data_IF_996904959148
#
_entry.id   IF_996904959148
#
_cell.length_a   1.000
_cell.length_b   1.000
_cell.length_c   1.000
_cell.angle_alpha   90.00
_cell.angle_beta   90.00
_cell.angle_gamma   90.00
#
_symmetry.space_group_name_H-M   'P 1'
#
loop_
_entity.id
_entity.type
_entity.pdbx_description
1 polymer ?
#
# COMPACT_ATOMS: atom_id res chain seq x y z
N UNK A 1 -18.83 9.50 -4.30
CA UNK A 1 -19.22 9.59 -2.93
C UNK A 1 -18.65 10.90 -1.76
N UNK A 2 -17.33 10.67 -1.96
CA UNK A 2 -16.75 11.64 -0.88
C UNK A 2 -16.80 12.80 -1.75
N UNK A 3 -16.25 13.12 -2.96
CA UNK A 3 -16.51 14.57 -3.31
C UNK A 3 -17.98 15.11 -3.06
N UNK A 4 -18.84 14.55 -3.33
CA UNK A 4 -20.18 14.96 -3.25
C UNK A 4 -20.64 15.48 -1.35
N UNK A 5 -19.68 14.40 -0.19
CA UNK A 5 -19.57 14.89 0.64
C UNK A 5 -19.14 16.18 1.23
N UNK A 6 -18.16 16.13 0.43
CA UNK A 6 -17.41 17.59 0.74
C UNK A 6 -17.43 19.06 0.30
N UNK A 7 -18.54 18.49 -0.85
CA UNK A 7 -19.02 19.82 -1.30
C UNK A 7 -20.16 19.71 -0.46
N UNK A 8 -21.00 19.08 -0.27
CA UNK A 8 -22.25 19.41 1.20
C UNK A 8 -21.48 19.86 2.44
N UNK A 9 -20.43 19.30 2.75
CA UNK A 9 -19.85 19.98 4.03
C UNK A 9 -19.14 21.74 3.31
N UNK A 10 -19.10 21.59 2.40
CA UNK A 10 -18.24 23.17 2.26
C UNK A 10 -19.70 24.21 2.07
N UNK A 11 -20.74 23.76 1.13
CA UNK A 11 -21.97 24.91 1.52
C UNK A 11 -22.64 24.71 2.53
N UNK A 12 -22.19 23.36 3.95
CA UNK A 12 -22.99 24.12 4.80
C UNK A 12 -22.23 24.91 5.73
N UNK A 13 -21.09 24.77 5.90
CA UNK A 13 -20.12 26.09 6.42
C UNK A 13 -20.10 27.44 5.67
N UNK A 14 -20.15 27.08 4.10
CA UNK A 14 -20.48 28.52 3.60
C UNK A 14 -21.88 28.90 4.04
N UNK A 15 -23.16 28.67 4.10
CA UNK A 15 -23.80 28.74 4.44
C UNK A 15 -24.46 29.66 6.31
N UNK A 16 -23.12 28.69 6.99
CA UNK A 16 -23.23 29.00 8.39
C UNK A 16 -22.30 30.39 8.39
N UNK A 17 -21.45 30.72 7.33
CA UNK A 17 -20.40 32.01 7.81
C UNK A 17 -21.14 33.23 6.96
N UNK A 18 -22.10 32.94 6.06
CA UNK A 18 -23.29 33.89 5.31
C UNK A 18 -24.18 34.30 6.78
N UNK A 19 -24.39 33.64 7.46
CA UNK A 19 -25.40 34.29 8.53
C UNK A 19 -24.53 34.36 9.56
N UNK A 20 -23.38 34.51 10.56
CA UNK A 20 -22.76 34.34 11.46
C UNK A 20 -20.89 35.78 11.04
N UNK A 21 -21.05 36.75 11.89
CA UNK A 21 -20.12 37.68 11.61
C UNK A 21 -18.73 37.09 12.23
N UNK A 22 -18.67 35.46 13.03
CA UNK A 22 -17.37 34.89 13.66
C UNK A 22 -17.24 34.21 12.96
N UNK A 23 -17.85 33.74 11.52
CA UNK A 23 -17.17 32.94 10.93
C UNK A 23 -16.32 33.46 9.07
N UNK A 24 -15.08 33.16 9.91
CA UNK A 24 -14.12 34.09 8.31
C UNK A 24 -14.09 33.26 7.28
N UNK A 25 -14.37 32.60 6.25
CA UNK A 25 -14.09 31.47 5.27
C UNK A 25 -13.59 32.07 4.41
N UNK A 26 -12.06 31.95 4.53
CA UNK A 26 -11.11 32.55 3.05
C UNK A 26 -11.24 31.28 2.08
N UNK A 27 -11.48 31.70 0.59
CA UNK A 27 -11.20 30.67 -0.40
C UNK A 27 -9.73 30.55 -0.44
N UNK A 28 -9.08 29.92 -1.56
CA UNK A 28 -7.49 30.36 -2.02
C UNK A 28 -6.80 31.25 -1.73
N UNK A 29 -6.21 31.38 -0.77
CA UNK A 29 -4.59 32.43 -0.51
C UNK A 29 -3.62 31.70 -0.57
N UNK A 30 -2.32 33.11 -1.18
CA UNK A 30 -0.83 32.47 -1.12
C UNK A 30 -0.51 32.43 0.20
N UNK A 31 0.70 31.58 0.21
CA UNK A 31 1.33 31.10 1.49
C UNK A 31 1.64 32.50 2.51
N UNK A 32 2.07 33.45 1.33
CA UNK A 32 2.34 34.67 2.22
C UNK A 32 1.41 35.09 3.13
N UNK A 33 0.10 35.15 2.53
CA UNK A 33 -1.62 35.55 3.40
C UNK A 33 -1.74 34.55 4.26
N UNK A 34 -1.48 33.39 4.11
CA UNK A 34 -1.88 32.19 5.38
C UNK A 34 -0.62 32.36 6.23
N UNK A 35 0.41 32.50 6.28
CA UNK A 35 1.40 32.98 7.57
C UNK A 35 0.93 34.29 8.27
N UNK A 36 0.67 34.84 7.68
CA UNK A 36 0.05 36.44 7.57
C UNK A 36 -1.03 35.98 9.03
N UNK A 37 -2.24 35.82 8.04
CA UNK A 37 -3.06 35.01 9.17
C UNK A 37 -2.50 34.36 10.42
N UNK A 38 -1.85 33.20 10.44
CA UNK A 38 -1.29 32.64 11.36
C UNK A 38 -1.03 33.34 12.82
N UNK A 39 0.25 34.51 11.93
CA UNK A 39 0.95 35.59 13.30
C UNK A 39 -0.80 35.95 13.83
N UNK A 40 -1.28 36.32 13.24
CA UNK A 40 -2.49 36.77 13.58
C UNK A 40 -4.25 36.13 14.46
N UNK A 41 -3.44 34.82 14.36
CA UNK A 41 -4.26 33.48 15.37
C UNK A 41 -3.91 33.37 16.62
N UNK A 42 -5.25 32.88 17.22
CA UNK A 42 -4.92 32.84 18.91
C UNK A 42 -4.08 31.24 19.36
N UNK A 43 -5.09 30.54 18.42
CA UNK A 43 -4.87 28.71 18.73
C UNK A 43 -5.05 28.56 17.34
N UNK A 44 -4.61 27.55 16.93
CA UNK A 44 -4.93 26.04 15.54
C UNK A 44 -5.90 25.20 15.69
N UNK A 45 -6.30 25.17 15.08
CA UNK A 45 -7.36 23.82 14.91
C UNK A 45 -7.39 22.54 14.20
N UNK A 46 -6.80 21.01 14.35
CA UNK A 46 -6.79 20.04 13.94
C UNK A 46 -7.34 18.87 14.62
N UNK A 47 -8.31 18.54 14.73
CA UNK A 47 -8.54 17.60 15.32
C UNK A 47 -9.69 16.87 14.05
N UNK A 48 -8.91 15.93 13.79
CA UNK A 48 -9.54 14.83 12.58
C UNK A 48 -9.75 13.45 13.00
N UNK A 49 -10.56 13.14 12.09
CA UNK A 49 -10.97 11.80 12.88
C UNK A 49 -9.63 10.57 12.18
N UNK A 50 -9.88 10.16 13.26
CA UNK A 50 -8.66 8.97 13.13
C UNK A 50 -8.75 8.08 11.94
N UNK A 51 -7.87 8.19 11.10
CA UNK A 51 -6.99 6.81 10.05
C UNK A 51 -5.71 6.34 9.88
N UNK A 52 -5.30 5.57 9.60
CA UNK A 52 -3.78 4.93 9.16
C UNK A 52 -3.20 6.41 8.52
N UNK A 53 -3.55 6.85 7.42
CA UNK A 53 -2.81 7.65 6.90
C UNK A 53 -2.13 8.77 7.41
N UNK A 54 -3.19 9.55 9.01
CA UNK A 54 -3.22 10.51 9.75
C UNK A 54 -1.99 9.94 10.87
N UNK A 55 -2.23 8.81 11.23
CA UNK A 55 -1.63 8.05 12.71
C UNK A 55 -0.11 8.47 12.25
N UNK A 56 0.31 7.77 10.76
CA UNK A 56 1.62 7.90 10.33
C UNK A 56 2.35 9.36 9.25
N UNK A 57 1.59 10.46 9.45
CA UNK A 57 1.57 11.09 9.17
C UNK A 57 2.12 12.02 9.62
N UNK A 58 3.27 13.21 9.57
CA UNK A 58 4.59 14.37 10.28
C UNK A 58 3.65 15.18 9.33
N UNK A 59 2.28 15.92 10.03
CA UNK A 59 1.86 17.24 9.44
C UNK A 59 2.52 18.34 9.27
N UNK A 60 2.93 18.91 8.00
CA UNK A 60 3.94 19.84 7.52
C UNK A 60 3.49 21.23 8.16
N UNK A 61 1.80 21.33 7.92
CA UNK A 61 0.82 22.25 8.21
C UNK A 61 0.80 22.41 9.91
N UNK A 62 0.72 21.63 10.79
CA UNK A 62 0.69 21.62 12.35
C UNK A 62 2.25 22.31 12.71
N UNK A 63 3.17 21.87 12.06
CA UNK A 63 4.72 22.19 12.06
C UNK A 63 4.46 23.95 11.83
N UNK A 64 4.20 24.22 10.41
CA UNK A 64 3.90 25.89 10.18
C UNK A 64 3.30 26.83 11.19
N UNK A 65 2.06 26.15 12.15
CA UNK A 65 1.25 26.81 13.16
C UNK A 65 2.22 26.86 14.13
N UNK A 66 2.96 26.25 14.71
CA UNK A 66 3.59 26.08 16.16
C UNK A 66 5.21 26.76 15.62
N UNK A 67 5.40 26.65 13.99
CA UNK A 67 6.47 28.06 14.58
C UNK A 67 6.30 29.41 14.14
N UNK A 68 4.80 29.61 13.54
CA UNK A 68 4.27 31.29 13.89
C UNK A 68 4.25 31.25 15.54
N UNK A 69 4.28 30.35 16.56
CA UNK A 69 3.88 30.41 17.79
C UNK A 69 2.60 30.57 17.91
N UNK A 70 1.94 29.35 17.25
CA UNK A 70 0.35 29.38 17.43
C UNK A 70 0.50 28.11 18.46
N UNK A 71 -0.05 27.77 19.51
CA UNK A 71 -0.42 26.88 20.12
C UNK A 71 -1.95 26.11 19.68
N UNK A 72 -1.69 24.92 19.60
CA UNK A 72 -2.69 23.59 18.74
C UNK A 72 -3.68 22.87 19.62
N UNK A 73 -5.19 22.92 19.48
CA UNK A 73 -5.96 22.03 19.43
C UNK A 73 -5.77 20.55 18.44
N UNK A 74 -5.52 19.89 19.05
CA UNK A 74 -4.68 18.64 18.10
C UNK A 74 -5.26 17.25 18.56
N UNK A 75 -5.00 16.41 17.49
CA UNK A 75 -5.52 15.41 17.43
C UNK A 75 -4.23 14.32 18.86
N UNK A 76 -4.36 13.34 19.23
CA UNK A 76 -3.91 12.73 20.74
C UNK A 76 -3.53 11.40 19.96
N UNK A 77 -2.97 10.95 18.78
CA UNK A 77 -2.68 9.75 18.10
C UNK A 77 -1.40 10.03 17.22
N UNK A 78 -1.32 11.42 16.62
CA UNK A 78 -0.27 11.64 15.36
C UNK A 78 0.88 11.69 16.02
N UNK A 79 2.02 11.13 14.93
CA UNK A 79 3.67 11.47 15.55
C UNK A 79 3.91 12.45 16.48
N UNK A 80 3.12 13.53 15.88
CA UNK A 80 3.62 15.25 16.69
C UNK A 80 3.17 15.60 17.96
N UNK A 81 2.27 14.44 18.02
CA UNK A 81 1.23 14.42 19.47
C UNK A 81 2.20 14.58 21.08
N UNK A 82 3.15 13.40 20.79
CA UNK A 82 3.85 13.20 21.68
C UNK A 82 4.92 14.77 22.41
N UNK A 83 5.49 15.06 20.97
CA UNK A 83 6.43 16.43 21.39
C UNK A 83 5.12 17.60 21.60
N UNK A 84 3.92 17.70 21.26
CA UNK A 84 3.41 18.80 22.04
C UNK A 84 2.93 18.81 23.32
N UNK A 85 2.29 17.63 23.68
CA UNK A 85 2.48 17.10 25.18
C UNK A 85 3.61 17.13 26.14
N UNK A 86 4.68 17.06 25.29
CA UNK A 86 6.27 17.24 26.01
C UNK A 86 6.65 18.80 26.13
N UNK A 87 6.12 19.98 25.46
CA UNK A 87 6.43 20.87 25.34
C UNK A 87 5.86 22.09 25.79
N UNK A 88 3.88 21.31 26.25
CA UNK A 88 3.12 21.91 26.70
C UNK A 88 2.04 22.47 25.37
N UNK A 89 2.80 22.54 24.24
CA UNK A 89 2.88 23.32 23.19
C UNK A 89 1.19 23.39 22.84
N UNK A 90 0.04 23.07 23.44
CA UNK A 90 -1.10 23.16 22.76
C UNK A 90 -2.02 21.97 23.63
N UNK A 91 -3.18 22.03 23.41
CA UNK A 91 -3.98 20.86 23.60
C UNK A 91 -4.60 19.79 22.83
N UNK A 92 -4.24 18.31 23.31
CA UNK A 92 -4.18 17.17 22.93
C UNK A 92 -5.64 16.74 23.29
N UNK A 93 -6.70 16.39 21.90
CA UNK A 93 -7.86 15.99 22.03
C UNK A 93 -8.04 14.91 21.42
N UNK A 94 -9.23 13.87 21.60
CA UNK A 94 -9.57 12.53 21.14
C UNK A 94 -11.06 13.20 19.71
N UNK A 95 -10.75 13.50 18.64
CA UNK A 95 -12.13 13.75 17.76
C UNK A 95 -13.14 13.58 17.78
N UNK A 96 -13.40 12.25 18.49
CA UNK A 96 -14.76 11.90 18.29
C UNK A 96 -15.47 11.88 19.68
N UNK A 97 -14.48 12.70 20.59
CA UNK A 97 -14.59 13.33 21.95
C UNK A 97 -15.45 14.49 22.03
N UNK A 98 -16.25 14.81 22.09
CA UNK A 98 -17.17 16.15 22.26
C UNK A 98 -16.90 16.98 23.88
N UNK A 99 -16.72 16.18 24.15
CA UNK A 99 -16.61 16.71 26.08
C UNK A 99 -14.79 17.03 26.02
N UNK A 100 -14.23 16.06 26.03
CA UNK A 100 -12.32 16.80 25.79
C UNK A 100 -12.59 17.78 24.99
N UNK A 101 -13.02 18.49 23.79
CA UNK A 101 -12.92 19.37 22.82
C UNK A 101 -13.92 20.50 23.21
N UNK A 102 -14.93 20.35 24.16
CA UNK A 102 -15.51 21.35 25.19
C UNK A 102 -14.42 22.19 26.08
N UNK A 103 -14.27 21.28 26.81
CA UNK A 103 -13.05 21.21 27.72
C UNK A 103 -12.03 22.40 27.12
N UNK A 104 -11.49 21.96 26.74
CA UNK A 104 -9.80 22.24 25.97
C UNK A 104 -10.56 23.53 25.52
N UNK A 105 -11.62 24.02 24.67
CA UNK A 105 -12.33 25.18 24.17
C UNK A 105 -12.62 25.92 25.03
N UNK A 106 -12.88 25.34 26.39
CA UNK A 106 -13.19 26.52 27.55
C UNK A 106 -12.05 26.92 28.56
N UNK A 107 -11.06 26.34 28.30
CA UNK A 107 -9.61 26.48 28.89
C UNK A 107 -8.83 27.45 27.92
N UNK A 108 -9.56 27.51 27.08
CA UNK A 108 -8.49 28.61 25.62
C UNK A 108 -9.09 29.94 25.73
N UNK A 109 -10.64 29.91 25.81
CA UNK A 109 -11.17 31.01 25.92
C UNK A 109 -11.71 31.49 26.97
N UNK A 110 -10.92 31.16 28.30
CA UNK A 110 -11.36 31.55 29.81
C UNK A 110 -9.79 31.86 30.67
N UNK A 111 -9.12 31.67 29.56
CA UNK A 111 -7.23 31.49 29.88
C UNK A 111 -6.29 32.10 29.02
N UNK A 112 -6.25 33.40 28.17
CA UNK A 112 -5.47 33.83 27.17
C UNK A 112 -4.28 33.97 27.79
N UNK A 113 -3.97 33.79 29.34
CA UNK A 113 -1.95 34.10 29.73
C UNK A 113 -1.67 32.56 29.60
N UNK A 114 -2.12 31.33 29.73
CA UNK A 114 -2.17 30.05 29.12
C UNK A 114 -2.04 29.60 27.35
N UNK A 115 -2.93 30.22 26.85
CA UNK A 115 -2.52 30.56 25.46
C UNK A 115 -1.56 31.31 24.56
N UNK A 116 -0.79 32.30 25.49
CA UNK A 116 0.41 33.03 25.42
C UNK A 116 1.48 32.24 26.03
N UNK A 117 1.17 31.33 27.12
CA UNK A 117 2.17 31.11 27.78
C UNK A 117 2.57 29.34 26.20
N UNK A 118 1.08 28.90 26.31
CA UNK A 118 1.71 27.58 25.35
C UNK A 118 2.23 27.72 23.34
N UNK A 119 1.35 29.11 23.34
CA UNK A 119 2.28 29.44 21.92
C UNK A 119 3.62 29.74 22.07
N UNK A 120 4.06 30.66 23.43
CA UNK A 120 5.76 30.59 23.42
C UNK A 120 6.50 28.94 23.46
N UNK A 121 5.55 28.33 23.94
CA UNK A 121 6.34 27.03 24.19
C UNK A 121 6.27 26.17 22.87
N UNK A 122 5.42 26.34 21.95
CA UNK A 122 5.27 26.26 20.74
C UNK A 122 6.42 26.65 19.97
N UNK A 123 7.02 27.68 20.04
CA UNK A 123 8.22 28.43 19.40
C UNK A 123 9.21 27.52 19.85
N UNK A 124 9.24 27.35 21.20
CA UNK A 124 10.61 26.56 21.73
C UNK A 124 10.74 24.96 21.41
N UNK A 125 9.26 24.33 21.41
CA UNK A 125 9.45 23.17 20.26
C UNK A 125 9.96 23.11 19.14
N UNK A 126 9.51 24.01 18.10
CA UNK A 126 10.04 24.14 17.16
C UNK A 126 11.73 24.68 16.69
N UNK A 127 11.89 25.67 17.42
CA UNK A 127 13.28 25.89 17.56
C UNK A 127 14.20 24.24 18.37
N UNK A 128 13.73 23.49 19.12
CA UNK A 128 14.21 22.29 19.74
C UNK A 128 13.89 21.23 19.25
N UNK A 129 13.22 21.22 18.04
CA UNK A 129 12.82 19.58 17.67
C UNK A 129 13.12 19.72 16.35
N UNK A 130 12.22 20.79 15.45
CA UNK A 130 12.04 21.11 14.03
C UNK A 130 12.57 22.19 12.95
N UNK A 131 13.73 22.71 13.76
CA UNK A 131 14.29 23.62 13.44
C UNK A 131 15.11 22.41 11.79
N UNK A 132 15.38 23.45 10.93
CA UNK A 132 16.52 22.67 9.59
C UNK A 132 17.17 22.61 9.89
N UNK A 133 18.71 23.57 10.92
CA UNK A 133 19.75 22.75 11.35
C UNK A 133 19.68 21.36 11.96
N UNK A 134 18.54 21.20 12.68
CA UNK A 134 18.44 19.72 13.37
C UNK A 134 17.87 19.08 12.84
N UNK A 135 16.84 18.96 12.06
CA UNK A 135 15.98 17.93 10.69
C UNK A 135 17.22 17.61 9.66
N UNK A 136 17.71 18.43 8.95
CA UNK A 136 18.54 17.68 8.34
C UNK A 136 19.87 16.82 8.74
N UNK A 137 20.05 17.05 10.02
CA UNK A 137 21.11 16.17 10.74
C UNK A 137 21.21 14.22 10.29
N UNK A 138 19.78 13.81 10.56
CA UNK A 138 19.91 12.39 9.83
C UNK A 138 20.53 12.09 8.42
N UNK A 139 20.07 13.37 7.99
CA UNK A 139 20.22 13.13 6.51
C UNK A 139 22.02 13.13 6.25
N UNK A 140 22.32 14.48 6.55
CA UNK A 140 23.61 14.41 6.91
C UNK A 140 24.70 13.53 7.29
N UNK A 141 23.98 12.85 8.10
CA UNK A 141 24.87 11.48 9.07
C UNK A 141 25.15 10.67 8.32
N UNK A 142 23.59 10.35 7.71
CA UNK A 142 23.74 9.45 6.16
C UNK A 142 24.65 9.60 5.19
N UNK A 143 24.75 11.01 4.33
CA UNK A 143 25.86 11.04 3.13
C UNK A 143 26.98 11.22 3.97
N UNK A 144 27.46 11.07 4.64
CA UNK A 144 28.96 11.38 5.67
C UNK A 144 29.06 9.51 5.30
N UNK A 145 28.31 8.76 6.11
CA UNK A 145 28.73 7.21 5.99
C UNK A 145 27.37 6.82 5.16
N UNK A 146 27.44 6.66 4.00
CA UNK A 146 26.22 5.54 3.44
C UNK A 146 26.23 4.51 3.35
N UNK A 147 24.97 4.29 4.65
CA UNK A 147 24.88 2.44 4.56
C UNK A 147 23.87 1.83 3.01
N UNK A 148 24.37 0.76 2.63
CA UNK A 148 23.55 0.18 2.03
C UNK A 148 22.73 -0.31 3.03
N UNK A 149 21.00 0.04 2.59
CA UNK A 149 20.13 -0.51 3.11
C UNK A 149 19.94 -2.07 2.73
N UNK A 150 19.91 -2.71 3.99
CA UNK A 150 19.83 -3.93 3.83
C UNK A 150 19.15 -4.40 2.71
N UNK A 151 19.50 -5.65 2.20
CA UNK A 151 18.54 -6.43 1.03
C UNK A 151 17.23 -6.72 1.83
N UNK A 152 16.64 -5.73 1.52
CA UNK A 152 15.21 -5.58 1.84
C UNK A 152 14.89 -7.07 0.96
N UNK A 153 14.44 -8.12 1.63
CA UNK A 153 13.57 -9.34 0.73
C UNK A 153 12.46 -8.83 0.15
N UNK A 154 13.08 -8.72 -1.48
CA UNK A 154 11.81 -7.89 -2.14
C UNK A 154 10.25 -8.35 -1.57
N UNK A 155 9.59 -7.91 -1.19
CA UNK A 155 7.97 -7.75 -1.21
C UNK A 155 8.05 -7.78 -3.10
N UNK A 156 7.67 -8.92 -3.57
CA UNK A 156 7.76 -9.18 -5.23
C UNK A 156 6.56 -9.62 -4.93
N UNK A 157 5.32 -9.01 -5.12
CA UNK A 157 4.10 -8.95 -5.95
C UNK A 157 3.73 -8.12 -6.07
N UNK A 158 3.35 -7.60 -7.25
CA UNK A 158 2.66 -6.61 -7.46
C UNK A 158 0.94 -7.04 -7.13
N UNK A 159 0.34 -6.43 -6.18
CA UNK A 159 -1.20 -6.56 -6.23
C UNK A 159 -1.25 -5.49 -6.70
N UNK A 160 -2.27 -5.29 -8.65
CA UNK A 160 -2.18 -4.61 -9.18
C UNK A 160 -3.91 -3.90 -8.86
N UNK A 161 -4.55 -2.96 -8.58
CA UNK A 161 -5.29 -2.50 -9.19
C UNK A 161 -5.08 -0.94 -10.31
N UNK A 162 -3.77 -0.87 -10.66
CA UNK A 162 -3.10 0.75 -10.76
C UNK A 162 -2.77 1.63 -10.05
N UNK A 163 -2.01 2.21 -9.24
CA UNK A 163 -1.07 3.08 -10.09
C UNK A 163 0.25 2.80 -10.24
N UNK A 164 0.98 3.72 -11.21
CA UNK A 164 2.73 3.53 -11.38
C UNK A 164 3.92 3.32 -10.92
N UNK A 165 4.14 2.81 -9.44
CA UNK A 165 4.92 2.73 -8.95
C UNK A 165 5.74 1.25 -8.73
N UNK A 166 5.06 0.31 -8.91
CA UNK A 166 5.35 -0.94 -9.02
C UNK A 166 5.47 -1.42 -10.25
N UNK A 167 5.73 -0.98 -11.32
CA UNK A 167 5.97 -2.28 -11.99
C UNK A 167 7.56 -2.70 -12.19
N UNK A 168 7.83 -3.40 -12.47
CA UNK A 168 9.46 -4.55 -12.45
C UNK A 168 10.16 -3.48 -12.81
N UNK A 169 11.06 -2.87 -11.26
CA UNK A 169 12.33 -1.82 -12.01
C UNK A 169 13.15 -2.68 -12.76
N UNK A 170 13.50 -1.79 -13.60
CA UNK A 170 14.65 -2.40 -14.48
C UNK A 170 13.90 -2.54 -16.23
N UNK A 171 14.75 -2.80 -17.29
CA UNK A 171 14.57 -3.17 -18.46
C UNK A 171 13.72 -4.26 -18.66
N UNK A 172 12.27 -4.11 -19.11
CA UNK A 172 11.63 -5.53 -19.30
C UNK A 172 12.45 -6.14 -21.02
N UNK A 173 12.47 -7.29 -20.59
CA UNK A 173 13.11 -7.93 -21.41
C UNK A 173 11.95 -9.02 -21.93
N UNK A 174 12.72 -9.72 -23.20
CA UNK A 174 11.93 -10.80 -23.22
C UNK A 174 12.50 -12.59 -23.13
N UNK A 175 11.89 -13.29 -22.36
CA UNK A 175 12.10 -14.82 -21.72
C UNK A 175 11.93 -15.98 -22.96
N UNK A 176 12.52 -16.40 -23.61
CA UNK A 176 12.15 -17.90 -24.69
C UNK A 176 12.17 -19.01 -23.45
N UNK A 177 11.46 -19.45 -23.39
CA UNK A 177 10.88 -20.79 -23.38
C UNK A 177 10.81 -22.16 -24.03
N UNK A 178 11.77 -22.15 -24.51
CA UNK A 178 11.80 -23.54 -25.50
C UNK A 178 10.99 -24.86 -25.57
N UNK A 179 10.43 -25.28 -26.55
CA UNK A 179 9.48 -26.46 -26.25
C UNK A 179 10.15 -28.11 -26.15
N UNK A 180 11.31 -27.90 -24.95
CA UNK A 180 12.07 -28.94 -24.95
C UNK A 180 11.99 -30.12 -23.77
N UNK A 181 10.33 -29.43 -23.04
CA UNK A 181 9.35 -30.14 -21.96
C UNK A 181 10.37 -30.30 -20.42
N UNK A 182 11.35 -29.56 -20.43
CA UNK A 182 11.93 -29.22 -19.38
C UNK A 182 11.56 -28.07 -18.47
N UNK A 183 11.19 -28.45 -17.35
CA UNK A 183 10.76 -27.59 -16.29
C UNK A 183 11.74 -26.09 -16.03
N UNK A 184 11.49 -24.76 -16.24
CA UNK A 184 12.00 -23.76 -15.89
C UNK A 184 11.29 -23.13 -14.69
N UNK A 185 12.17 -22.96 -13.30
CA UNK A 185 12.02 -22.55 -11.72
C UNK A 185 12.05 -21.36 -11.66
N UNK A 186 11.31 -21.16 -10.93
CA UNK A 186 11.73 -19.58 -10.31
C UNK A 186 10.97 -19.29 -9.24
N UNK A 187 11.38 -18.76 -8.21
CA UNK A 187 11.56 -18.84 -6.78
C UNK A 187 10.93 -17.73 -6.72
N UNK A 188 9.50 -17.53 -5.68
CA UNK A 188 8.64 -16.01 -5.95
C UNK A 188 8.43 -15.78 -4.14
N UNK A 189 8.21 -14.43 -3.92
CA UNK A 189 7.12 -14.67 -2.50
C UNK A 189 6.33 -13.59 -2.32
N UNK A 190 5.11 -14.50 -1.77
CA UNK A 190 4.08 -14.06 -1.81
C UNK A 190 3.84 -12.18 -1.24
N UNK A 191 3.42 -11.38 -2.27
CA UNK A 191 3.53 -10.11 -1.48
C UNK A 191 3.36 -9.82 -0.54
N UNK A 192 1.71 -10.45 -0.62
CA UNK A 192 0.42 -9.90 0.79
C UNK A 192 -0.88 -11.32 0.95
N UNK A 193 -1.52 -11.61 1.38
CA UNK A 193 -2.17 -12.34 1.86
C UNK A 193 -3.68 -12.46 0.51
N UNK A 194 -4.33 -13.33 0.68
CA UNK A 194 -5.32 -12.89 -0.34
C UNK A 194 -5.05 -12.38 -1.68
N UNK A 195 -4.54 -13.21 -2.36
CA UNK A 195 -4.56 -13.77 -3.60
C UNK A 195 -4.70 -14.75 -4.25
N UNK A 196 -6.25 -14.14 -5.98
CA UNK A 196 -6.45 -15.36 -6.39
C UNK A 196 -5.75 -16.12 -7.68
N UNK A 197 -4.50 -15.30 -7.89
CA UNK A 197 -3.60 -15.87 -8.94
C UNK A 197 -2.77 -15.40 -9.29
N UNK A 198 -2.10 -15.35 -9.89
CA UNK A 198 -0.78 -14.93 -10.68
C UNK A 198 -0.72 -14.84 -11.88
N UNK A 199 -0.45 -13.79 -12.83
CA UNK A 199 -0.79 -13.29 -13.97
C UNK A 199 1.03 -13.24 -14.77
N UNK A 200 0.95 -13.70 -15.73
CA UNK A 200 2.76 -12.95 -16.56
C UNK A 200 1.97 -12.27 -17.90
N UNK A 201 3.08 -11.79 -18.58
CA UNK A 201 2.57 -10.93 -20.14
C UNK A 201 3.58 -12.04 -20.97
N UNK A 202 2.62 -13.01 -22.23
CA UNK A 202 3.61 -13.99 -22.88
C UNK A 202 2.42 -13.97 -24.24
N UNK A 203 3.11 -14.39 -25.04
CA UNK A 203 2.94 -14.99 -26.73
C UNK A 203 3.56 -16.16 -26.68
N UNK A 204 3.04 -16.68 -27.96
CA UNK A 204 3.71 -17.93 -28.63
C UNK A 204 4.60 -17.23 -29.87
N UNK A 205 5.41 -17.79 -29.17
CA UNK A 205 7.05 -16.86 -30.52
C UNK A 205 6.98 -17.47 -31.21
N UNK A 206 6.24 -18.09 -31.66
CA UNK A 206 6.43 -19.41 -33.37
C UNK A 206 5.41 -19.50 -34.28
N UNK A 207 5.14 -19.78 -35.42
CA UNK A 207 4.03 -20.03 -36.08
C UNK A 207 3.62 -21.25 -35.54
N UNK A 208 4.48 -22.50 -35.24
CA UNK A 208 3.92 -23.94 -34.78
C UNK A 208 4.13 -23.27 -33.56
N UNK A 209 1.87 -23.61 -33.26
CA UNK A 209 1.59 -23.73 -32.31
C UNK A 209 0.84 -24.78 -31.76
N UNK A 210 1.68 -26.23 -31.92
CA UNK A 210 1.47 -27.54 -31.47
C UNK A 210 2.00 -27.61 -30.40
N UNK A 211 1.19 -28.09 -29.62
CA UNK A 211 1.79 -28.50 -28.27
C UNK A 211 0.94 -27.85 -27.09
N UNK A 212 1.45 -28.00 -25.43
CA UNK A 212 1.22 -26.90 -24.34
C UNK A 212 2.02 -26.28 -23.45
N UNK A 213 1.75 -25.34 -22.85
CA UNK A 213 2.37 -24.39 -22.00
C UNK A 213 1.48 -24.77 -20.19
N UNK A 214 2.29 -25.70 -19.57
CA UNK A 214 2.19 -25.95 -18.28
C UNK A 214 2.68 -25.10 -17.33
N UNK A 215 2.07 -24.68 -16.38
CA UNK A 215 2.51 -23.70 -15.40
C UNK A 215 2.35 -24.53 -14.44
N UNK A 216 3.24 -24.59 -12.93
CA UNK A 216 2.84 -25.28 -12.09
C UNK A 216 3.56 -24.17 -11.01
N UNK A 217 2.66 -24.40 -9.84
CA UNK A 217 2.86 -23.80 -8.42
C UNK A 217 3.12 -24.56 -7.57
N UNK A 218 4.54 -24.53 -6.41
CA UNK A 218 4.93 -25.17 -5.48
C UNK A 218 5.29 -24.91 -4.29
N UNK A 219 5.03 -24.88 -3.35
CA UNK A 219 6.23 -24.81 -1.98
C UNK A 219 7.87 -25.14 -2.43
N UNK A 220 8.56 -24.93 -1.96
CA UNK A 220 10.05 -25.12 -2.50
C UNK A 220 10.32 -26.38 -1.31
N UNK A 221 10.66 -27.27 -2.83
CA UNK A 221 10.36 -28.48 -2.12
C UNK A 221 9.31 -29.61 -1.55
N UNK A 222 8.04 -28.95 -1.57
CA UNK A 222 6.75 -29.36 -1.28
C UNK A 222 5.75 -29.57 -2.41
N UNK A 223 4.67 -30.05 -1.79
CA UNK A 223 3.57 -30.01 -2.44
C UNK A 223 2.90 -29.14 -3.32
N UNK A 224 2.46 -29.44 -4.74
CA UNK A 224 1.92 -28.68 -5.75
C UNK A 224 0.83 -28.22 -5.53
N UNK A 225 0.49 -26.62 -5.47
CA UNK A 225 -0.62 -25.75 -5.27
C UNK A 225 -1.69 -25.33 -6.17
N UNK A 226 -1.27 -25.22 -7.14
CA UNK A 226 -1.73 -24.89 -8.23
C UNK A 226 -1.13 -25.17 -9.63
N UNK A 227 -2.02 -24.93 -10.75
CA UNK A 227 -1.40 -26.24 -11.69
C UNK A 227 -2.75 -25.63 -12.51
N UNK A 228 -1.93 -25.11 -14.07
CA UNK A 228 -2.90 -24.84 -14.88
C UNK A 228 -2.23 -25.23 -16.38
N UNK A 229 -2.67 -26.57 -17.49
CA UNK A 229 -2.27 -26.30 -19.05
C UNK A 229 -2.66 -25.84 -19.94
N UNK A 230 -2.48 -25.13 -20.94
CA UNK A 230 -2.82 -23.90 -21.43
C UNK A 230 -2.15 -24.64 -23.03
N UNK A 231 -3.09 -24.85 -24.24
CA UNK A 231 -2.93 -25.56 -25.31
C UNK A 231 -2.44 -24.05 -25.84
N UNK A 232 -1.52 -24.20 -26.51
CA UNK A 232 -0.63 -23.33 -27.42
C UNK A 232 -1.34 -22.14 -28.60
N UNK A 233 -1.72 -23.14 -29.07
CA UNK A 233 -2.82 -22.62 -30.23
C UNK A 233 -4.20 -21.51 -29.24
N UNK A 234 -4.20 -21.48 -27.85
CA UNK A 234 -5.05 -20.95 -27.58
C UNK A 234 -4.77 -19.74 -26.74
N UNK A 235 -3.09 -19.64 -26.68
CA UNK A 235 -2.41 -18.41 -26.52
C UNK A 235 -2.30 -17.05 -27.51
N UNK A 236 -2.33 -15.82 -26.29
CA UNK A 236 -2.51 -14.79 -27.72
C UNK A 236 -1.18 -14.44 -28.20
N UNK A 237 -1.89 -13.70 -29.47
CA UNK A 237 -0.82 -13.01 -30.00
C UNK A 237 0.29 -12.07 -29.07
N UNK A 238 -0.45 -11.13 -28.09
CA UNK A 238 0.29 -10.37 -26.99
C UNK A 238 -0.86 -10.52 -25.80
N UNK A 239 -0.76 -11.40 -24.88
CA UNK A 239 -1.31 -11.20 -23.94
C UNK A 239 -1.31 -11.28 -22.26
N UNK A 240 -2.13 -11.38 -21.53
CA UNK A 240 -2.20 -12.10 -20.27
C UNK A 240 -1.82 -13.70 -19.69
N UNK A 241 -1.26 -14.45 -19.46
CA UNK A 241 -1.11 -15.55 -19.25
C UNK A 241 -1.51 -16.22 -17.67
N UNK A 242 -2.83 -16.56 -17.08
CA UNK A 242 -3.43 -16.80 -15.64
C UNK A 242 -3.04 -17.94 -15.36
N UNK A 243 -2.12 -17.95 -14.20
CA UNK A 243 -2.34 -19.15 -13.20
C UNK A 243 -3.62 -18.99 -11.89
N UNK A 244 -4.68 -19.65 -12.02
CA UNK A 244 -5.63 -18.95 -10.81
C UNK A 244 -5.39 -19.90 -9.55
N UNK A 245 -5.11 -19.39 -8.47
CA UNK A 245 -5.01 -20.27 -7.08
C UNK A 245 -6.45 -21.06 -6.70
N UNK A 246 -6.32 -22.61 -6.60
CA UNK A 246 -7.43 -23.01 -5.65
C UNK A 246 -8.29 -22.49 -4.74
N UNK A 247 -9.54 -22.06 -4.67
CA UNK A 247 -10.55 -21.25 -3.79
C UNK A 247 -9.88 -22.15 -2.18
N UNK A 248 -9.23 -22.97 -2.06
CA UNK A 248 -8.75 -23.49 -0.78
C UNK A 248 -7.11 -23.36 -0.44
N UNK A 249 -6.60 -23.43 -1.45
CA UNK A 249 -5.10 -22.20 -1.68
C UNK A 249 -5.08 -21.03 -1.09
N UNK A 250 -4.76 -19.92 -0.20
CA UNK A 250 -4.73 -19.16 -0.02
C UNK A 250 -3.10 -18.78 0.87
N UNK A 251 -1.98 -18.47 0.04
CA UNK A 251 -0.97 -18.00 0.42
C UNK A 251 -1.12 -17.19 1.52
N UNK A 252 0.11 -17.17 2.24
CA UNK A 252 -0.18 -15.66 3.57
C UNK A 252 1.33 -15.11 2.91
N UNK A 253 1.18 -13.59 2.94
CA UNK A 253 2.29 -12.73 2.52
C UNK A 253 3.30 -12.98 3.59
N UNK A 254 4.57 -13.21 2.55
CA UNK A 254 5.87 -13.55 2.52
C UNK A 254 6.20 -14.97 2.59
N UNK A 255 5.42 -15.93 1.99
CA UNK A 255 5.35 -17.20 1.70
C UNK A 255 6.38 -17.74 0.74
N UNK A 256 7.04 -18.16 0.35
CA UNK A 256 8.49 -18.95 -0.52
C UNK A 256 7.37 -19.66 -1.04
N UNK A 257 7.52 -19.59 -2.63
CA UNK A 257 6.73 -19.96 -3.10
C UNK A 257 7.87 -20.44 -5.02
N UNK A 258 7.63 -21.12 -5.72
CA UNK A 258 7.95 -21.89 -6.52
C UNK A 258 7.27 -21.85 -8.04
N UNK A 259 7.61 -21.25 -8.91
CA UNK A 259 6.82 -21.46 -10.11
C UNK A 259 7.97 -22.65 -11.30
N UNK A 260 7.19 -23.00 -12.04
CA UNK A 260 7.82 -23.87 -12.81
C UNK A 260 6.51 -23.49 -13.70
N UNK A 261 7.58 -23.58 -15.10
CA UNK A 261 7.14 -23.21 -16.74
C UNK A 261 7.67 -24.43 -17.70
N UNK A 262 6.98 -24.88 -18.57
CA UNK A 262 7.18 -26.69 -18.91
C UNK A 262 6.26 -25.65 -20.31
N UNK A 263 7.47 -26.07 -22.09
CA UNK A 263 6.36 -26.30 -22.96
C UNK A 263 6.73 -27.32 -23.49
N UNK A 264 5.81 -28.29 -23.54
CA UNK A 264 5.72 -29.56 -24.01
C UNK A 264 5.34 -29.44 -25.78
N UNK A 265 6.26 -29.70 -26.73
CA UNK A 265 5.85 -29.93 -28.59
C UNK A 265 6.00 -31.20 -28.74
N UNK A 266 5.68 -31.81 -30.03
CA UNK A 266 5.93 -33.02 -30.92
C UNK A 266 7.63 -32.62 -30.49
N UNK A 267 8.56 -33.43 -31.14
CA UNK A 267 9.86 -33.22 -31.36
C UNK A 267 10.44 -32.79 -32.68
N UNK A 268 9.32 -32.76 -33.65
CA UNK A 268 9.73 -32.07 -35.05
C UNK A 268 8.68 -30.84 -34.77
N UNK A 269 8.50 -29.97 -33.51
CA UNK A 269 7.75 -28.68 -33.50
C UNK A 269 9.06 -27.71 -32.87
N UNK A 270 9.00 -26.67 -33.54
CA UNK A 270 10.04 -25.27 -33.10
C UNK A 270 9.28 -24.64 -32.39
N UNK A 271 8.14 -25.24 -31.73
CA UNK A 271 7.00 -24.26 -30.58
C UNK A 271 8.05 -23.25 -29.55
N UNK A 272 7.91 -22.55 -29.28
CA UNK A 272 8.19 -21.40 -28.19
C UNK A 272 7.66 -20.73 -27.41
N UNK A 273 7.61 -20.28 -26.28
CA UNK A 273 6.33 -19.40 -25.14
C UNK A 273 8.09 -17.79 -25.27
N UNK A 274 7.18 -16.91 -25.43
CA UNK A 274 7.78 -15.65 -24.87
C UNK A 274 6.82 -15.29 -23.91
N UNK A 275 7.52 -15.15 -22.89
CA UNK A 275 7.70 -14.48 -21.27
C UNK A 275 8.14 -13.15 -21.25
N UNK A 276 7.46 -12.09 -20.72
CA UNK A 276 7.87 -10.80 -20.26
C UNK A 276 8.85 -11.00 -18.79
N UNK A 277 9.89 -10.41 -19.33
CA UNK A 277 11.05 -10.29 -18.24
C UNK A 277 12.26 -9.32 -17.44
N UNK A 278 12.57 -9.53 -16.53
CA UNK A 278 13.68 -8.42 -16.02
C UNK A 278 14.80 -9.06 -15.61
N UNK A 279 16.39 -7.83 -15.63
CA UNK A 279 17.43 -8.47 -15.58
C UNK A 279 17.55 -8.00 -14.51
N UNK A 280 17.27 -7.36 -13.56
CA UNK A 280 17.14 -6.54 -11.93
C UNK A 280 16.85 -7.68 -11.10
N UNK A 281 17.32 -8.40 -11.05
CA UNK A 281 16.65 -9.84 -10.01
C UNK A 281 17.91 -10.64 -8.53
N UNK A 282 17.02 -10.97 -7.90
CA UNK A 282 17.42 -11.65 -6.79
C UNK A 282 16.80 -13.28 -6.79
N UNK A 283 16.23 -13.83 -7.54
CA UNK A 283 15.55 -15.00 -7.96
C UNK A 283 15.69 -15.43 -9.38
N UNK A 284 16.66 -15.66 -10.22
CA UNK A 284 16.59 -15.90 -11.71
C UNK A 284 16.15 -17.36 -11.83
N UNK A 285 15.86 -17.20 -13.10
CA UNK A 285 15.11 -18.60 -13.62
C UNK A 285 16.13 -19.30 -13.65
N UNK A 286 16.03 -20.81 -12.88
CA UNK A 286 16.58 -22.06 -13.08
C UNK A 286 16.50 -22.99 -14.22
N UNK A 287 17.36 -22.96 -14.65
CA UNK A 287 16.88 -24.26 -15.68
C UNK A 287 17.81 -25.61 -15.25
N UNK A 288 17.14 -26.67 -15.83
CA UNK A 288 17.54 -28.18 -14.99
C UNK A 288 19.30 -28.07 -15.60
N UNK A 289 20.37 -28.95 -14.94
CA UNK A 289 21.35 -28.86 -15.22
C UNK A 289 21.29 -29.83 -16.64
N UNK A 290 21.54 -29.87 -17.61
CA UNK A 290 21.78 -30.25 -19.07
C UNK A 290 23.06 -31.18 -19.05
N UNK A 291 22.23 -32.90 -18.87
CA UNK A 291 23.10 -33.65 -19.25
C UNK A 291 23.49 -34.14 -20.30
N UNK A 292 24.19 -33.12 -21.10
CA UNK A 292 25.43 -33.40 -22.14
C UNK A 292 26.42 -32.37 -22.04
N UNK A 293 27.75 -33.02 -22.37
CA UNK A 293 28.99 -32.72 -22.41
C UNK A 293 29.15 -31.68 -23.81
N UNK A 294 29.39 -31.08 -24.38
CA UNK A 294 30.12 -30.78 -25.59
C UNK A 294 30.07 -30.36 -27.07
N UNK A 295 30.81 -29.21 -27.81
CA UNK A 295 31.90 -28.66 -27.65
C UNK A 295 31.91 -26.68 -27.42
N UNK A 296 33.25 -26.08 -26.90
CA UNK A 296 33.07 -24.91 -27.47
C UNK A 296 33.75 -24.71 -28.70
N UNK A 297 32.28 -23.71 -29.02
CA UNK A 297 32.20 -22.56 -30.49
C UNK A 297 32.50 -21.58 -29.57
N UNK A 298 33.94 -21.43 -30.19
CA UNK A 298 34.91 -19.92 -30.02
C UNK A 298 33.84 -18.99 -31.41
N UNK A 299 33.25 -17.81 -30.07
CA UNK A 299 32.73 -16.82 -30.71
C UNK A 299 31.37 -16.25 -30.15
N UNK A 300 30.58 -15.68 -29.33
CA UNK A 300 30.05 -14.38 -28.67
C UNK A 300 30.25 -14.88 -27.35
N UNK A 301 30.74 -14.51 -26.51
CA UNK A 301 30.99 -14.12 -25.25
C UNK A 301 29.97 -13.28 -24.66
N UNK A 302 29.03 -13.70 -24.72
CA UNK A 302 27.40 -12.67 -23.82
C UNK A 302 26.87 -14.37 -22.31
N UNK A 303 27.83 -13.88 -21.18
CA UNK A 303 26.92 -14.82 -20.13
C UNK A 303 26.07 -14.01 -20.53
N UNK A 304 24.62 -15.01 -20.26
CA UNK A 304 23.27 -14.92 -20.50
C UNK A 304 23.26 -13.81 -19.04
N UNK A 305 22.35 -13.02 -18.91
CA UNK A 305 22.70 -12.21 -17.73
C UNK A 305 21.45 -13.03 -16.97
N UNK A 306 21.14 -12.94 -15.73
CA UNK A 306 19.88 -13.99 -15.10
C UNK A 306 19.07 -13.28 -15.34
N UNK A 307 18.10 -13.94 -15.80
CA UNK A 307 16.39 -13.35 -15.97
C UNK A 307 15.62 -13.80 -14.94
N UNK A 308 14.46 -13.25 -14.73
CA UNK A 308 13.67 -13.62 -14.08
C UNK A 308 11.99 -13.45 -14.86
N UNK A 309 10.91 -14.39 -15.22
CA UNK A 309 9.74 -14.21 -15.58
C UNK A 309 8.95 -12.83 -14.18
N UNK A 310 8.44 -11.50 -15.15
CA UNK A 310 7.91 -10.65 -14.72
C UNK A 310 6.09 -11.32 -13.96
N UNK A 311 6.15 -11.00 -13.04
CA UNK A 311 4.89 -11.94 -12.51
C UNK A 311 4.21 -10.79 -11.61
N UNK A 312 2.87 -10.61 -11.90
CA UNK A 312 1.83 -9.97 -11.15
C UNK A 312 1.05 -10.99 -10.50
N UNK A 313 0.16 -10.26 -9.03
CA UNK A 313 -0.27 -11.36 -8.39
C UNK A 313 -1.62 -10.58 -8.20
N UNK A 314 -2.82 -11.50 -8.58
CA UNK A 314 -4.56 -11.16 -8.98
C UNK A 314 -5.21 -10.80 -7.59
N UNK A 315 -5.66 -9.82 -6.37
CA UNK A 315 -6.21 -9.74 -5.48
C UNK A 315 -7.07 -10.39 -5.77
N UNK A 316 -8.03 -11.39 -4.60
CA UNK A 316 -8.97 -11.85 -4.61
C UNK A 316 -10.75 -10.86 -4.54
N UNK A 317 -11.19 -11.64 -5.08
CA UNK A 317 -12.63 -10.56 -4.64
C UNK A 317 -13.31 -10.95 -3.60
N UNK A 318 -12.80 -12.17 -2.87
CA UNK A 318 -13.54 -12.35 -1.44
C UNK A 318 -12.99 -11.53 -0.34
N UNK A 319 -13.03 -9.90 -0.48
CA UNK A 319 -13.13 -8.98 0.38
C UNK A 319 -13.43 -9.57 1.52
N UNK A 320 -15.06 -9.69 1.75
CA UNK A 320 -15.67 -9.80 3.00
C UNK A 320 -15.36 -10.99 4.04
N UNK A 321 -15.04 -12.37 3.64
CA UNK A 321 -14.27 -12.98 4.64
C UNK A 321 -13.29 -12.87 5.45
N UNK A 322 -12.43 -12.27 4.31
CA UNK A 322 -11.12 -12.36 4.28
C UNK A 322 -10.94 -10.56 5.57
N UNK A 323 -11.81 -9.57 5.30
CA UNK A 323 -11.54 -8.31 5.61
C UNK A 323 -12.10 -8.39 7.51
N UNK A 324 -13.34 -9.65 7.35
CA UNK A 324 -13.40 -10.15 8.44
C UNK A 324 -12.42 -10.77 9.06
N UNK A 325 -11.64 -11.58 9.20
CA UNK A 325 -10.37 -12.82 9.86
C UNK A 325 -9.21 -11.35 9.73
N UNK A 326 -9.55 -10.87 8.69
CA UNK A 326 -8.45 -9.79 9.37
C UNK A 326 -8.45 -8.39 10.31
N UNK A 327 -9.66 -8.37 10.90
CA UNK A 327 -10.52 -7.22 11.53
C UNK A 327 -10.36 -8.12 12.83
N UNK A 328 -10.67 -9.58 13.02
CA UNK A 328 -10.70 -10.53 14.32
C UNK A 328 -9.28 -10.50 14.47
N UNK A 329 -8.38 -11.11 13.68
CA UNK A 329 -6.61 -10.84 14.13
C UNK A 329 -6.38 -9.42 14.56
N UNK A 330 -6.81 -8.29 14.35
CA UNK A 330 -6.27 -6.96 14.66
C UNK A 330 -7.02 -7.22 15.72
N UNK A 331 -8.26 -6.98 16.11
CA UNK A 331 -9.16 -6.79 17.55
C UNK A 331 -7.85 -8.10 18.31
N UNK A 332 -7.48 -9.07 17.82
CA UNK A 332 -6.55 -10.04 19.08
C UNK A 332 -5.68 -9.64 19.50
N UNK A 333 -4.65 -8.76 18.67
CA UNK A 333 -3.70 -7.94 18.53
C UNK A 333 -4.14 -6.53 19.75
N UNK A 334 -5.07 -6.07 19.22
CA UNK A 334 -5.31 -4.54 20.25
C UNK A 334 -5.76 -5.30 21.40
N UNK A 335 -6.11 -6.45 21.84
CA UNK A 335 -6.46 -6.89 23.33
C UNK A 335 -5.50 -7.31 23.79
N UNK A 336 -4.60 -7.96 23.30
CA UNK A 336 -3.18 -8.15 23.81
C UNK A 336 -2.57 -7.33 24.46
N UNK A 337 -2.38 -6.02 23.47
CA UNK A 337 -1.65 -4.54 23.79
C UNK A 337 -2.31 -4.25 25.10
N UNK A 338 -3.30 -4.25 25.64
CA UNK A 338 -4.28 -3.96 26.28
C UNK A 338 -5.15 -2.41 25.25
N UNK A 339 -5.42 -2.76 24.55
CA UNK A 339 -6.16 -1.35 23.83
C UNK A 339 -7.44 -2.11 23.51
N UNK A 340 -8.17 -2.01 24.68
CA UNK A 340 -9.57 -2.28 24.88
C UNK A 340 -10.28 -1.24 24.25
N UNK A 341 -10.03 -0.44 24.68
CA UNK A 341 -11.21 1.05 24.07
C UNK A 341 -10.99 1.50 22.40
N UNK A 342 -9.68 1.38 21.67
CA UNK A 342 -9.76 1.05 20.45
C UNK A 342 -10.40 -0.20 19.73
N UNK A 343 -10.98 -1.33 20.28
CA UNK A 343 -11.52 -2.78 19.95
C UNK A 343 -12.85 -1.55 19.98
N UNK A 344 -13.24 -1.61 21.09
CA UNK A 344 -14.79 -0.82 21.34
C UNK A 344 -15.25 -0.31 20.13
N UNK A 345 -14.16 0.77 20.32
CA UNK A 345 -14.56 2.10 19.29
C UNK A 345 -14.83 1.33 17.59
N UNK A 346 -13.75 0.85 17.64
CA UNK A 346 -13.18 0.38 15.86
C UNK A 346 -15.00 -1.10 15.62
N UNK A 347 -15.54 -1.74 16.73
CA UNK A 347 -16.70 -2.39 16.61
C UNK A 347 -18.17 -1.32 16.57
N UNK A 348 -17.92 -0.25 17.86
CA UNK A 348 -19.07 0.16 17.81
C UNK A 348 -19.29 1.25 16.12
N UNK A 349 -18.33 1.66 15.84
CA UNK A 349 -18.39 2.62 14.49
C UNK A 349 -18.51 1.27 13.26
N UNK A 350 -18.20 0.34 13.08
CA UNK A 350 -18.09 -0.25 11.83
C UNK A 350 -19.24 -2.00 11.99
N UNK A 351 -19.72 -2.10 13.17
CA UNK A 351 -21.06 -2.86 12.95
C UNK A 351 -22.01 -2.22 12.04
N UNK A 352 -22.35 -0.67 12.46
CA UNK A 352 -23.74 -0.13 11.11
C UNK A 352 -23.05 -0.13 10.10
N UNK A 353 -22.02 -0.26 9.76
CA UNK A 353 -21.55 -0.30 7.89
C UNK A 353 -21.27 -1.59 7.42
N UNK A 354 -21.62 -1.97 8.39
CA UNK A 354 -21.10 -3.87 7.89
C UNK A 354 -22.76 -4.27 7.73
N UNK A 355 -23.78 -3.89 8.42
CA UNK A 355 -25.21 -4.27 8.57
C UNK A 355 -25.79 -3.48 7.46
N UNK A 356 -25.60 -2.22 6.93
CA UNK A 356 -25.92 -1.42 6.05
C UNK A 356 -25.86 -2.30 4.75
N UNK A 357 -24.10 -2.69 3.98
CA UNK A 357 -23.43 -3.32 3.24
C UNK A 357 -24.14 -4.73 2.96
N UNK A 358 -24.74 -5.24 3.93
CA UNK A 358 -25.05 -7.04 4.19
C UNK A 358 -26.49 -6.76 3.52
N UNK A 359 -27.55 -5.52 4.12
CA UNK A 359 -28.72 -5.40 3.40
C UNK A 359 -28.88 -4.90 2.25
N UNK A 360 -27.90 -3.74 1.63
CA UNK A 360 -28.10 -4.01 0.30
C UNK A 360 -27.24 -4.97 -0.66
N UNK A 361 -26.72 -5.88 -0.51
CA UNK A 361 -26.41 -7.11 -1.06
C UNK A 361 -27.36 -8.55 -1.23
N UNK A 362 -28.05 -8.40 0.26
CA UNK A 362 -29.42 -9.16 0.26
C UNK A 362 -30.72 -8.26 -0.80
N UNK A 363 -30.78 -7.13 -0.97
CA UNK A 363 -31.44 -6.69 -1.96
C UNK A 363 -31.41 -6.65 -3.56
N UNK A 364 -30.05 -6.79 -4.22
CA UNK A 364 -29.23 -7.09 -5.35
C UNK A 364 -29.77 -8.54 -5.72
N UNK A 365 -29.88 -9.50 -4.74
CA UNK A 365 -29.77 -11.26 -4.82
C UNK A 365 -31.17 -11.35 -5.06
N UNK A 366 -32.33 -10.59 -4.78
CA UNK A 366 -33.70 -10.70 -4.47
C UNK A 366 -34.54 -9.53 -6.17
N UNK A 367 -33.36 -8.66 -6.79
CA UNK A 367 -33.93 -8.19 -7.76
C UNK A 367 -33.82 -8.85 -9.52
N UNK A 368 -32.74 -9.86 -9.47
CA UNK A 368 -32.42 -9.98 -10.20
C UNK A 368 -33.07 -11.26 -10.91
N UNK A 369 -34.67 -11.59 -10.54
CA UNK A 369 -35.67 -12.51 -10.82
C UNK A 369 -36.34 -12.17 -11.81
N UNK A 370 -36.42 -10.85 -12.47
CA UNK A 370 -37.31 -10.27 -12.72
C UNK A 370 -36.91 -9.50 -14.07
N UNK A 371 -36.07 -10.08 -15.32
CA UNK A 371 -36.12 -9.11 -16.56
C UNK A 371 -36.35 -10.12 -17.62
#
# INVERSE_FOLDING_TARGET
PEELELNRLYQEISARAQVSDRINVHGYISRSELIKTYLQASVAVEAMEYNLERDLAFTTRTIEYLWCGLPVLYNDYAEISGHIAEYDAGWLVKPDDRHSIGKALQEIFSNPRLVEQKGRNATCLVADRFSWDKTILPLVRFLENPTKAPAVQPAYGAVYAKPSYLAPRGRLLDAVIPADGLPRTQRLIVPAEHLAGIEMVGSCGSSDRRGTLSLTLSRPRGRRLASTTIPLESLPESGTICLPFPFWFCPAGGDELELSVRVDAPADSSACVTLQATSDVVYPVVSPPSAELAPRVNGAQGAATPKAIAVSFVPGEALGAYRAKLLLRRAVVLLKQGEWSRVARAVRHRLPRLQSVMRTSASRLRGGGRA
#
